data_IF_389069520532
#
_entry.id   IF_389069520532
#
_cell.length_a   1.000
_cell.length_b   1.000
_cell.length_c   1.000
_cell.angle_alpha   90.00
_cell.angle_beta   90.00
_cell.angle_gamma   90.00
#
_symmetry.space_group_name_H-M   'P 1'
#
loop_
_entity.id
_entity.type
_entity.pdbx_description
1 polymer ?
#
# COMPACT_ATOMS: atom_id res chain seq x y z
N UNK A 1 6.27 -36.92 12.19
CA UNK A 1 6.50 -36.83 10.74
C UNK A 1 7.02 -35.61 10.82
N UNK A 2 7.94 -35.21 10.90
CA UNK A 2 9.36 -33.87 10.40
C UNK A 2 8.73 -33.64 9.17
N UNK A 3 8.12 -32.78 8.19
CA UNK A 3 8.04 -32.11 7.24
C UNK A 3 9.51 -31.82 6.81
N UNK A 4 9.83 -32.49 5.66
CA UNK A 4 11.11 -31.89 5.28
C UNK A 4 10.98 -30.48 4.87
N UNK A 5 11.37 -29.55 5.25
CA UNK A 5 11.34 -28.10 4.70
C UNK A 5 12.11 -28.02 3.08
N UNK A 6 11.49 -28.67 2.11
CA UNK A 6 12.11 -27.96 0.92
C UNK A 6 12.64 -26.59 0.55
N UNK A 7 13.74 -26.36 0.03
CA UNK A 7 13.93 -24.89 -0.79
C UNK A 7 12.78 -24.47 -1.33
N UNK A 8 11.44 -25.30 -2.22
CA UNK A 8 10.61 -24.72 -2.42
C UNK A 8 9.64 -24.32 -1.98
N UNK A 9 9.01 -25.22 -0.54
CA UNK A 9 8.43 -24.21 0.46
C UNK A 9 9.18 -23.35 1.42
N UNK A 10 10.28 -23.21 1.34
CA UNK A 10 10.91 -22.30 1.98
C UNK A 10 10.43 -20.61 1.30
N UNK A 11 10.66 -20.34 0.14
CA UNK A 11 10.53 -19.57 -0.96
C UNK A 11 9.42 -19.21 -0.57
N UNK A 12 7.88 -20.35 -1.04
CA UNK A 12 6.86 -19.89 -0.86
C UNK A 12 6.61 -19.34 0.36
N UNK A 13 6.98 -19.75 1.71
CA UNK A 13 6.65 -19.40 2.67
C UNK A 13 6.93 -17.40 2.55
N UNK A 14 8.07 -17.66 1.97
CA UNK A 14 8.92 -16.24 2.06
C UNK A 14 7.94 -14.89 1.20
N UNK A 15 7.71 -15.81 -0.15
CA UNK A 15 6.90 -14.99 -1.26
C UNK A 15 5.17 -14.81 -0.27
N UNK A 16 4.78 -15.54 0.37
CA UNK A 16 3.17 -15.60 0.69
C UNK A 16 3.70 -14.21 2.23
N UNK A 17 4.59 -14.15 2.97
CA UNK A 17 4.96 -13.34 4.11
C UNK A 17 5.49 -12.34 3.58
N UNK A 18 5.88 -12.21 2.33
CA UNK A 18 6.53 -10.67 1.57
C UNK A 18 4.93 -10.19 1.29
N UNK A 19 4.11 -10.84 0.29
CA UNK A 19 2.48 -10.48 0.16
C UNK A 19 1.84 -9.80 1.73
N UNK A 20 2.10 -10.62 2.67
CA UNK A 20 0.99 -9.98 3.49
C UNK A 20 1.88 -8.29 4.49
N UNK A 21 3.30 -8.48 4.56
CA UNK A 21 3.81 -7.19 4.89
C UNK A 21 3.98 -6.15 3.83
N UNK A 22 4.02 -6.56 2.47
CA UNK A 22 3.79 -5.49 1.38
C UNK A 22 2.39 -4.76 1.19
N UNK A 23 1.27 -5.63 1.38
CA UNK A 23 -0.22 -5.13 1.01
C UNK A 23 -0.95 -5.58 2.28
N UNK A 24 -0.72 -5.45 3.21
CA UNK A 24 -1.25 -5.55 4.79
C UNK A 24 -1.71 -4.39 5.06
N UNK A 25 -0.84 -3.47 5.57
CA UNK A 25 -0.63 -2.07 5.76
C UNK A 25 -2.13 -1.34 5.03
N UNK A 26 -1.80 -1.29 3.51
CA UNK A 26 -2.79 -0.76 2.59
C UNK A 26 -4.03 -0.44 3.14
N UNK A 27 -4.77 -1.74 3.79
CA UNK A 27 -5.58 -1.69 4.00
C UNK A 27 -6.29 -1.09 5.85
N UNK A 28 -5.12 -0.65 5.94
CA UNK A 28 -5.37 0.02 7.58
C UNK A 28 -5.19 1.71 7.53
N UNK A 29 -5.01 1.79 6.39
CA UNK A 29 -4.76 3.24 5.88
C UNK A 29 -5.93 4.45 5.57
N UNK A 30 -7.35 3.53 5.20
CA UNK A 30 -8.16 4.55 5.31
C UNK A 30 -8.81 4.88 6.74
N UNK A 31 -8.46 3.89 7.75
CA UNK A 31 -9.14 3.75 9.06
C UNK A 31 -8.34 4.29 9.36
N UNK A 32 -6.77 4.76 9.43
CA UNK A 32 -5.80 5.64 10.21
C UNK A 32 -6.28 7.05 9.34
N UNK A 33 -6.68 7.50 8.42
CA UNK A 33 -7.06 8.90 8.09
C UNK A 33 -8.11 8.87 8.43
N UNK A 34 -9.00 8.31 8.67
CA UNK A 34 -10.88 8.67 9.22
C UNK A 34 -10.72 9.15 10.43
N UNK A 35 -9.89 7.90 11.35
CA UNK A 35 -9.32 8.13 12.81
C UNK A 35 -8.62 9.40 13.07
N UNK A 36 -7.33 9.69 12.27
CA UNK A 36 -6.36 10.81 12.32
C UNK A 36 -7.37 12.58 12.27
N UNK A 37 -8.55 12.47 11.20
CA UNK A 37 -8.95 13.41 10.55
C UNK A 37 -9.96 14.01 11.76
N UNK A 38 -10.85 12.80 12.49
CA UNK A 38 -11.56 12.88 13.48
C UNK A 38 -11.23 13.50 15.10
N UNK A 39 -10.00 12.60 15.48
CA UNK A 39 -9.82 12.67 16.62
C UNK A 39 -8.24 13.72 16.77
N UNK A 40 -7.25 13.66 15.93
CA UNK A 40 -5.86 14.55 16.31
C UNK A 40 -5.89 14.92 14.48
N UNK A 41 -6.51 16.40 14.23
CA UNK A 41 -6.53 17.04 12.58
C UNK A 41 -5.09 17.06 12.37
N UNK A 42 -4.29 17.97 13.81
CA UNK A 42 -2.71 18.46 13.51
C UNK A 42 -1.66 17.14 13.46
N UNK A 43 -2.46 15.96 13.30
CA UNK A 43 -1.61 14.71 13.26
C UNK A 43 -1.38 14.75 11.81
N UNK A 44 -2.03 14.49 10.88
CA UNK A 44 -2.38 14.55 9.48
C UNK A 44 -0.80 14.41 8.72
N UNK A 45 -0.15 15.56 8.96
CA UNK A 45 0.64 15.62 8.07
C UNK A 45 1.83 14.60 8.42
N UNK A 46 1.79 14.09 10.11
CA UNK A 46 2.73 13.29 10.50
C UNK A 46 2.40 11.84 9.81
N UNK A 47 0.96 11.96 9.69
CA UNK A 47 0.71 9.97 8.63
C UNK A 47 0.68 10.62 7.47
N UNK A 48 0.62 11.19 6.74
CA UNK A 48 0.90 11.70 5.21
C UNK A 48 2.88 11.26 5.37
N UNK A 49 3.60 11.64 6.41
CA UNK A 49 4.94 11.23 5.94
C UNK A 49 5.12 9.95 6.28
N UNK A 50 4.85 9.09 7.06
CA UNK A 50 4.97 7.98 7.76
C UNK A 50 4.15 6.82 6.79
N UNK A 51 3.00 7.29 5.89
CA UNK A 51 2.54 6.85 4.77
C UNK A 51 3.94 6.38 3.78
N UNK A 52 4.67 7.89 3.00
CA UNK A 52 5.45 7.74 2.12
C UNK A 52 6.72 6.97 2.35
N UNK A 53 7.45 6.93 4.17
CA UNK A 53 7.83 6.13 4.59
C UNK A 53 7.70 4.37 4.14
N UNK A 54 6.63 4.31 5.02
CA UNK A 54 6.01 2.58 4.85
C UNK A 54 6.05 2.54 3.26
N UNK A 55 5.95 3.32 2.41
CA UNK A 55 5.42 2.69 0.86
C UNK A 55 6.94 3.07 0.48
N UNK A 56 8.38 3.88 0.65
CA UNK A 56 9.37 3.35 0.29
C UNK A 56 10.27 2.25 1.44
N UNK A 57 10.29 2.08 2.35
CA UNK A 57 10.93 1.71 3.41
C UNK A 57 10.44 -0.09 3.37
N UNK A 58 9.41 -0.32 3.48
CA UNK A 58 8.43 -1.60 3.71
C UNK A 58 8.18 -2.19 2.58
N UNK A 59 6.76 -1.20 1.98
CA UNK A 59 6.49 -1.97 0.66
C UNK A 59 7.24 -2.22 -0.15
N UNK A 60 7.93 -1.64 -0.81
CA UNK A 60 9.09 -1.77 -2.06
C UNK A 60 9.72 -2.37 -2.21
N UNK A 61 10.47 -2.61 -0.77
CA UNK A 61 11.04 -3.68 -0.83
C UNK A 61 10.70 -5.03 -0.54
N UNK A 62 9.66 -5.23 0.09
CA UNK A 62 8.90 -6.45 -0.05
C UNK A 62 7.66 -6.94 -1.41
N UNK A 63 7.28 -6.18 -1.49
CA UNK A 63 7.21 -5.97 -3.27
C UNK A 63 7.87 -6.56 -3.81
N UNK A 64 9.14 -6.59 -3.64
CA UNK A 64 10.38 -6.69 -5.02
C UNK A 64 10.68 -7.53 -4.70
N UNK A 65 11.07 -8.61 -3.41
CA UNK A 65 11.35 -10.09 -2.51
C UNK A 65 9.78 -10.59 -2.80
N UNK A 66 8.84 -10.26 -3.11
CA UNK A 66 7.58 -10.87 -3.46
C UNK A 66 7.74 -11.30 -4.79
N UNK A 67 7.78 -10.64 -5.78
CA UNK A 67 7.89 -10.75 -7.06
C UNK A 67 9.26 -11.52 -7.64
N UNK A 68 10.46 -11.28 -6.58
CA UNK A 68 11.72 -12.46 -7.20
C UNK A 68 11.58 -14.21 -6.49
N UNK A 69 10.47 -14.08 -5.78
CA UNK A 69 10.54 -14.92 -4.95
C UNK A 69 9.53 -16.06 -5.82
N UNK A 70 8.28 -15.18 -6.63
CA UNK A 70 6.98 -15.60 -7.24
C UNK A 70 7.58 -15.89 -8.65
N UNK A 71 8.93 -15.54 -9.29
CA UNK A 71 9.24 -15.61 -10.42
C UNK A 71 10.12 -16.96 -9.96
N UNK A 72 10.24 -17.17 -9.28
CA UNK A 72 11.16 -18.35 -8.58
C UNK A 72 10.24 -19.70 -8.81
N UNK A 73 9.32 -19.43 -8.02
CA UNK A 73 8.21 -20.92 -8.07
C UNK A 73 7.60 -20.70 -9.36
N UNK A 74 7.25 -19.59 -10.44
CA UNK A 74 6.81 -20.04 -11.50
C UNK A 74 7.51 -20.71 -12.05
N UNK A 75 8.96 -20.45 -12.07
CA UNK A 75 10.25 -21.66 -12.82
C UNK A 75 10.34 -22.80 -12.52
N UNK A 76 10.68 -22.80 -11.66
CA UNK A 76 9.64 -24.38 -10.69
C UNK A 76 9.00 -25.00 -11.31
N UNK A 77 7.97 -24.36 -11.16
CA UNK A 77 6.36 -25.44 -11.55
C UNK A 77 5.90 -25.02 -13.09
N UNK A 78 7.04 -24.52 -14.13
CA UNK A 78 7.10 -23.91 -15.31
C UNK A 78 5.90 -23.60 -16.00
N UNK A 79 5.33 -22.65 -14.72
CA UNK A 79 3.66 -22.06 -14.98
C UNK A 79 3.88 -20.82 -15.22
N UNK A 80 4.71 -20.22 -16.05
CA UNK A 80 4.76 -18.40 -16.71
C UNK A 80 3.86 -18.37 -17.82
N UNK A 81 3.69 -19.49 -18.29
CA UNK A 81 2.31 -19.25 -19.25
C UNK A 81 0.54 -19.42 -18.61
N UNK A 82 0.87 -19.69 -17.53
CA UNK A 82 -0.80 -19.48 -16.75
C UNK A 82 -1.11 -18.66 -16.29
N UNK A 83 -2.37 -17.93 -16.52
CA UNK A 83 -3.10 -16.96 -16.18
C UNK A 83 -2.73 -16.44 -14.96
N UNK A 84 -2.78 -17.08 -13.76
CA UNK A 84 -2.56 -16.32 -12.84
C UNK A 84 -1.03 -15.93 -12.36
N UNK A 85 -0.26 -16.47 -12.37
CA UNK A 85 0.91 -16.22 -12.84
C UNK A 85 1.54 -14.68 -13.45
N UNK A 86 0.59 -14.68 -15.17
CA UNK A 86 1.48 -13.15 -15.22
C UNK A 86 0.04 -12.36 -14.89
N UNK A 87 -1.03 -12.37 -14.58
CA UNK A 87 -1.72 -11.54 -13.77
C UNK A 87 -0.81 -11.21 -12.34
N UNK A 88 -0.15 -11.76 -11.82
CA UNK A 88 0.41 -11.50 -10.35
C UNK A 88 1.71 -10.79 -10.93
N UNK A 89 3.00 -11.17 -12.06
CA UNK A 89 3.41 -10.00 -12.49
C UNK A 89 2.87 -8.86 -13.00
N UNK A 90 1.92 -8.72 -13.98
CA UNK A 90 1.26 -8.06 -14.20
C UNK A 90 0.59 -6.49 -13.26
N UNK A 91 0.20 -7.30 -12.18
CA UNK A 91 -0.54 -6.35 -11.17
C UNK A 91 0.82 -5.78 -9.93
N UNK A 92 1.71 -6.83 -10.14
CA UNK A 92 3.07 -6.28 -9.49
C UNK A 92 3.43 -4.90 -9.24
N UNK A 93 3.84 -5.23 -11.06
CA UNK A 93 4.02 -3.89 -11.67
C UNK A 93 3.21 -2.90 -11.62
N UNK A 94 2.08 -2.90 -12.17
CA UNK A 94 0.83 -1.94 -11.60
C UNK A 94 1.06 -1.28 -10.06
N UNK A 95 1.16 -1.82 -9.52
CA UNK A 95 1.24 -1.23 -8.05
C UNK A 95 2.60 -0.77 -7.97
N UNK A 96 3.67 -1.13 -7.92
CA UNK A 96 4.78 -0.98 -8.27
C UNK A 96 5.13 0.36 -8.42
N UNK A 97 4.49 0.98 -10.10
CA UNK A 97 4.28 2.07 -10.80
C UNK A 97 3.48 3.07 -10.00
N UNK A 98 2.16 2.64 -9.46
CA UNK A 98 1.48 3.37 -8.78
C UNK A 98 2.05 3.73 -6.93
N UNK A 99 2.87 2.63 -6.78
CA UNK A 99 3.64 3.55 -5.18
C UNK A 99 4.61 4.85 -5.74
N UNK A 100 5.63 3.86 -6.35
CA UNK A 100 6.45 5.40 -6.98
C UNK A 100 6.09 6.70 -7.42
N UNK A 101 5.39 6.00 -8.26
CA UNK A 101 4.99 7.63 -9.42
C UNK A 101 3.53 8.40 -9.06
N UNK A 102 2.77 7.58 -8.11
CA UNK A 102 1.40 8.22 -7.96
C UNK A 102 1.05 8.36 -6.37
N UNK A 103 1.31 7.65 -5.71
CA UNK A 103 1.21 7.41 -3.96
C UNK A 103 1.97 8.09 -3.24
N UNK A 104 3.84 8.13 -3.49
CA UNK A 104 4.53 8.81 -3.34
C UNK A 104 4.54 10.58 -2.95
N UNK A 105 4.78 11.46 -4.40
CA UNK A 105 4.53 12.41 -4.55
C UNK A 105 3.14 13.52 -3.98
N UNK A 106 2.20 12.19 -4.07
CA UNK A 106 0.97 12.78 -3.73
C UNK A 106 1.08 12.82 -2.08
N UNK A 107 1.24 11.58 -1.64
CA UNK A 107 1.17 11.89 0.15
C UNK A 107 2.47 13.11 0.22
N UNK A 108 3.25 13.42 -0.07
CA UNK A 108 4.10 14.71 0.45
C UNK A 108 3.13 16.02 -0.18
N UNK A 109 2.75 15.46 -1.34
CA UNK A 109 2.01 17.10 -1.35
C UNK A 109 0.98 17.19 -0.04
N UNK A 110 0.19 15.96 0.03
CA UNK A 110 -0.82 16.13 1.26
C UNK A 110 -0.32 16.43 2.43
N UNK A 111 0.76 16.00 3.05
CA UNK A 111 1.51 16.81 4.19
C UNK A 111 1.85 18.22 3.99
N UNK A 112 2.20 18.81 3.10
CA UNK A 112 2.23 19.93 2.73
C UNK A 112 1.22 20.73 2.91
N UNK A 113 0.47 19.94 2.24
CA UNK A 113 -1.21 20.85 2.16
C UNK A 113 -1.58 20.80 3.72
N UNK A 114 -1.44 20.15 4.41
CA UNK A 114 -2.12 20.11 5.60
C UNK A 114 -1.05 20.95 6.60
N UNK A 115 0.12 20.72 6.47
CA UNK A 115 0.77 21.81 7.56
C UNK A 115 0.26 23.27 6.56
N UNK A 116 0.30 23.67 6.29
CA UNK A 116 0.01 25.00 5.60
C UNK A 116 -1.60 25.31 5.62
N UNK A 117 -2.27 24.13 6.00
CA UNK A 117 -3.71 24.56 6.42
C UNK A 117 -3.91 24.48 8.42
N UNK A 118 -3.00 24.24 8.62
CA UNK A 118 -2.64 24.13 10.28
C UNK A 118 -2.03 25.52 10.43
N UNK A 119 -0.94 25.81 9.67
CA UNK A 119 -0.60 27.31 9.89
C UNK A 119 -1.31 28.26 9.68
N UNK A 120 -2.25 28.12 8.78
CA UNK A 120 -3.31 29.46 8.38
C UNK A 120 -4.64 29.60 9.86
N UNK A 121 -4.66 28.16 10.02
CA UNK A 121 -5.12 28.00 11.49
C UNK A 121 -5.06 28.68 12.47
N UNK A 122 -3.84 28.50 12.87
CA UNK A 122 -3.01 29.10 14.14
C UNK A 122 -2.77 30.36 14.06
N UNK A 123 -2.60 31.46 12.63
CA UNK A 123 -2.40 32.27 12.89
C UNK A 123 -3.89 33.36 13.14
N UNK A 124 -4.99 32.57 12.54
CA UNK A 124 -6.26 33.03 12.86
C UNK A 124 -7.00 33.28 14.11
N UNK A 125 -6.48 31.93 14.71
CA UNK A 125 -6.45 32.05 16.26
C UNK A 125 -5.59 30.98 16.75
N UNK A 126 -4.68 31.69 17.87
CA UNK A 126 -3.86 30.51 18.46
C UNK A 126 -4.11 29.90 19.55
N UNK A 127 -3.74 28.48 19.07
CA UNK A 127 -4.34 27.33 20.31
C UNK A 127 -5.87 26.63 20.38
N UNK A 128 -6.35 26.98 20.01
CA UNK A 128 -7.97 26.71 20.19
C UNK A 128 -8.82 26.81 18.98
N UNK A 129 -7.93 26.88 17.65
CA UNK A 129 -8.55 26.88 15.96
C UNK A 129 -8.89 25.85 15.95
N UNK A 130 -10.62 25.38 15.23
CA UNK A 130 -10.72 24.12 14.76
C UNK A 130 -10.06 24.11 13.55
N UNK A 131 -9.50 22.95 12.95
CA UNK A 131 -8.08 23.07 11.73
C UNK A 131 -9.58 22.40 10.59
N UNK A 132 -9.76 23.52 10.07
CA UNK A 132 -10.38 22.88 8.42
C UNK A 132 -9.31 22.92 7.09
N UNK A 133 -9.21 22.28 6.74
CA UNK A 133 -8.66 21.86 5.44
C UNK A 133 -9.01 22.10 4.09
N UNK A 134 -8.19 22.99 3.38
CA UNK A 134 -8.89 23.53 2.10
C UNK A 134 -8.96 22.44 1.16
N UNK A 135 -9.53 23.35 0.21
CA UNK A 135 -10.19 22.00 -1.08
C UNK A 135 -9.42 21.20 -1.85
N UNK A 136 -8.09 22.22 -2.25
CA UNK A 136 -7.12 21.40 -2.36
C UNK A 136 -6.66 20.24 -2.00
N UNK A 137 -6.56 20.38 -0.71
CA UNK A 137 -6.46 19.21 0.42
C UNK A 137 -7.41 17.79 0.30
N UNK A 138 -8.74 18.69 0.73
CA UNK A 138 -10.00 17.42 0.20
C UNK A 138 -10.23 16.56 -1.05
N UNK A 139 -9.76 17.24 -2.08
CA UNK A 139 -9.77 16.64 -3.14
C UNK A 139 -8.54 15.93 -3.88
N UNK A 140 -7.25 16.43 -2.97
CA UNK A 140 -6.16 15.00 -3.69
C UNK A 140 -6.23 14.31 -3.18
N UNK A 141 -6.95 14.17 -1.38
CA UNK A 141 -7.24 13.03 -0.38
C UNK A 141 -8.42 11.78 -1.02
N UNK A 142 -9.41 12.40 -1.84
CA UNK A 142 -10.41 12.16 -2.12
C UNK A 142 -9.63 11.34 -3.27
N UNK A 143 -8.78 11.92 -4.38
CA UNK A 143 -8.36 10.66 -5.21
C UNK A 143 -7.58 9.91 -4.64
N UNK A 144 -6.48 10.12 -3.82
CA UNK A 144 -5.64 9.07 -3.30
C UNK A 144 -6.32 7.73 -2.79
N UNK A 145 -7.25 8.29 -1.78
CA UNK A 145 -8.49 7.32 -1.54
C UNK A 145 -8.79 6.33 -2.46
N UNK A 146 -9.53 7.12 -3.22
CA UNK A 146 -10.38 6.48 -4.64
C UNK A 146 -9.25 5.69 -4.89
N UNK A 147 -7.86 5.83 -5.58
CA UNK A 147 -6.91 4.78 -6.43
C UNK A 147 -6.41 3.84 -4.90
N UNK A 148 -6.74 4.01 -4.14
CA UNK A 148 -6.39 3.14 -2.69
C UNK A 148 -7.20 1.95 -2.50
N UNK A 149 -8.59 2.45 -2.81
CA UNK A 149 -9.89 1.11 -2.71
C UNK A 149 -9.12 0.52 -4.23
N UNK A 150 -9.48 1.21 -5.55
CA UNK A 150 -8.88 0.28 -6.69
C UNK A 150 -7.49 -0.59 -6.31
N UNK A 151 -6.44 0.18 -5.98
CA UNK A 151 -5.57 -1.13 -5.76
C UNK A 151 -5.52 -2.16 -4.23
N UNK A 152 -6.78 -1.50 -3.72
CA UNK A 152 -7.00 -2.80 -2.67
C UNK A 152 -7.76 -4.26 -3.06
N UNK A 153 -8.65 -3.15 -4.44
CA UNK A 153 -9.83 -4.74 -5.02
C UNK A 153 -8.45 -5.82 -5.58
N UNK A 154 -7.76 -4.54 -6.05
CA UNK A 154 -6.76 -5.40 -7.23
C UNK A 154 -6.03 -6.42 -6.60
N UNK A 155 -5.62 -6.09 -5.02
CA UNK A 155 -4.94 -7.00 -4.20
C UNK A 155 -5.59 -7.98 -3.83
N UNK A 156 -6.73 -8.04 -3.72
CA UNK A 156 -7.81 -9.04 -2.80
C UNK A 156 -8.00 -10.09 -4.49
N UNK A 157 -8.81 -9.32 -5.20
CA UNK A 157 -8.45 -10.36 -7.03
C UNK A 157 -7.49 -10.97 -7.39
N UNK A 158 -5.95 -10.51 -6.83
CA UNK A 158 -4.84 -10.85 -7.28
C UNK A 158 -4.60 -12.35 -5.89
N UNK A 159 -4.94 -12.38 -5.07
CA UNK A 159 -4.65 -13.42 -3.89
C UNK A 159 -5.89 -14.42 -4.58
N UNK A 160 -7.02 -13.94 -4.64
CA UNK A 160 -8.20 -15.02 -5.32
C UNK A 160 -7.69 -15.84 -6.49
N UNK A 161 -7.24 -15.15 -7.17
CA UNK A 161 -6.76 -16.01 -8.34
C UNK A 161 -5.48 -16.52 -8.38
N UNK A 162 -4.81 -16.28 -7.36
CA UNK A 162 -3.91 -17.46 -6.78
C UNK A 162 -4.19 -18.37 -5.94
N UNK A 163 -5.26 -18.44 -5.12
CA UNK A 163 -5.18 -19.18 -4.21
C UNK A 163 -6.50 -20.55 -4.95
N UNK A 164 -7.55 -19.89 -5.81
CA UNK A 164 -8.21 -20.45 -6.58
C UNK A 164 -7.82 -21.37 -7.52
N UNK A 165 -6.39 -20.99 -8.18
CA UNK A 165 -5.66 -22.44 -8.96
C UNK A 165 -4.73 -23.47 -8.08
N UNK A 166 -4.98 -23.34 -6.78
CA UNK A 166 -4.77 -24.23 -5.95
C UNK A 166 -6.00 -25.82 -5.54
N UNK A 167 -7.07 -25.29 -6.29
CA UNK A 167 -8.24 -26.15 -5.68
C UNK A 167 -8.99 -26.99 -6.97
N UNK A 168 -8.46 -26.93 -8.30
CA UNK A 168 -8.56 -27.75 -9.31
C UNK A 168 -8.02 -28.94 -9.85
#
# INVERSE_FOLDING_TARGET
MIVAVTFYTFVLAVHIAAIVIAFGITFAYPVMYAVGLRAEPRSMPGLHRIQDSVGKFVISPFMGLALLAGIYLASKLHSFSDFYVQWGIAVIVILGGLGGAFFAPRERRLAELAERDIATADQSSPGDGAIVFGEEYKRLRTLVFRVNVLASTLILLTIYFMTAHTGA
#
